data_IF_483561689901
#
_entry.id   IF_483561689901
#
_cell.length_a   1.000
_cell.length_b   1.000
_cell.length_c   1.000
_cell.angle_alpha   90.00
_cell.angle_beta   90.00
_cell.angle_gamma   90.00
#
_symmetry.space_group_name_H-M   'P 1'
#
loop_
_entity.id
_entity.type
_entity.pdbx_description
1 polymer ?
#
# COMPACT_ATOMS: atom_id res chain seq x y z
N UNK A 1 -25.44 -8.69 20.36
CA UNK A 1 -24.46 -8.28 19.62
C UNK A 1 -23.27 -9.57 20.09
N UNK A 2 -22.33 -10.35 19.70
CA UNK A 2 -22.20 -11.65 19.57
C UNK A 2 -20.84 -10.95 20.72
N UNK A 3 -20.96 -11.22 21.85
CA UNK A 3 -19.97 -10.20 22.90
C UNK A 3 -18.32 -11.41 22.77
N UNK A 4 -18.51 -12.49 22.60
CA UNK A 4 -17.34 -13.25 22.07
C UNK A 4 -16.28 -12.69 20.76
N UNK A 5 -16.70 -12.00 19.75
CA UNK A 5 -16.73 -11.16 19.15
C UNK A 5 -15.82 -9.73 19.54
N UNK A 6 -16.36 -9.62 19.64
CA UNK A 6 -15.70 -8.28 20.61
C UNK A 6 -14.79 -8.34 21.50
N UNK A 7 -15.00 -9.44 22.40
CA UNK A 7 -13.88 -9.76 23.25
C UNK A 7 -12.65 -10.46 22.55
N UNK A 8 -12.51 -11.17 21.21
CA UNK A 8 -11.42 -11.05 20.27
C UNK A 8 -11.32 -10.43 19.56
N UNK A 9 -11.86 -9.50 19.12
CA UNK A 9 -11.18 -7.82 18.52
C UNK A 9 -10.88 -7.51 19.87
N UNK A 10 -11.11 -7.11 20.76
CA UNK A 10 -10.41 -6.17 21.90
C UNK A 10 -9.21 -6.90 22.17
N UNK A 11 -8.90 -8.15 21.99
CA UNK A 11 -7.50 -8.56 21.92
C UNK A 11 -6.63 -8.91 21.12
N UNK A 12 -6.91 -8.08 20.19
CA UNK A 12 -5.49 -8.00 18.78
C UNK A 12 -5.83 -6.38 18.83
N UNK A 13 -4.75 -5.84 18.27
CA UNK A 13 -4.40 -4.24 18.02
C UNK A 13 -5.06 -4.05 17.04
N UNK A 14 -5.79 -2.63 17.37
CA UNK A 14 -6.44 -2.25 15.40
C UNK A 14 -5.43 -2.25 14.26
N UNK A 15 -4.05 -1.98 14.29
CA UNK A 15 -3.15 -2.42 13.88
C UNK A 15 -2.74 -3.73 12.91
N UNK A 16 -2.84 -4.57 13.79
CA UNK A 16 -2.88 -6.04 13.46
C UNK A 16 -4.26 -6.68 12.82
N UNK A 17 -5.36 -5.88 13.61
CA UNK A 17 -6.19 -6.60 12.97
C UNK A 17 -6.59 -6.02 11.20
N UNK A 18 -6.23 -4.33 10.90
CA UNK A 18 -6.10 -3.74 9.21
C UNK A 18 -5.22 -4.82 8.87
N UNK A 19 -4.36 -5.06 9.16
CA UNK A 19 -3.39 -6.17 8.50
C UNK A 19 -3.84 -7.47 8.03
N UNK A 20 -4.10 -7.82 9.06
CA UNK A 20 -5.23 -9.17 8.72
C UNK A 20 -6.16 -9.29 7.43
N UNK A 21 -6.67 -8.16 7.43
CA UNK A 21 -7.76 -7.97 6.92
C UNK A 21 -7.62 -7.77 5.48
N UNK A 22 -6.27 -6.53 5.44
CA UNK A 22 -5.53 -6.63 4.24
C UNK A 22 -4.90 -7.75 3.22
N UNK A 23 -4.39 -8.07 4.14
CA UNK A 23 -3.39 -9.73 3.85
C UNK A 23 -4.64 -10.62 3.29
N UNK A 24 -5.91 -10.85 3.68
CA UNK A 24 -6.94 -11.23 3.22
C UNK A 24 -7.40 -11.15 2.12
N UNK A 25 -7.76 -10.29 1.92
CA UNK A 25 -8.07 -9.57 0.91
C UNK A 25 -6.82 -9.54 -0.51
N UNK A 26 -5.46 -9.11 -0.10
CA UNK A 26 -4.53 -9.62 -0.94
C UNK A 26 -4.49 -10.82 -1.09
N UNK A 27 -4.94 -11.82 -0.58
CA UNK A 27 -4.23 -13.36 -0.61
C UNK A 27 -5.54 -14.08 -1.68
N UNK A 28 -7.06 -13.69 -1.28
CA UNK A 28 -7.75 -13.46 -2.23
C UNK A 28 -7.84 -13.20 -3.61
N UNK A 29 -7.44 -11.41 -3.82
CA UNK A 29 -6.99 -11.03 -5.20
C UNK A 29 -6.42 -11.82 -5.74
N UNK A 30 -4.97 -12.21 -5.16
CA UNK A 30 -3.81 -13.42 -5.68
C UNK A 30 -5.00 -14.67 -6.21
N UNK A 31 -5.42 -15.16 -5.66
CA UNK A 31 -6.30 -16.60 -5.96
C UNK A 31 -6.95 -16.26 -6.98
N UNK A 32 -8.10 -14.98 -6.93
CA UNK A 32 -8.66 -14.56 -8.67
C UNK A 32 -7.70 -14.72 -9.84
N UNK A 33 -6.62 -14.18 -9.32
CA UNK A 33 -5.48 -13.53 -10.28
C UNK A 33 -5.04 -14.72 -11.21
N UNK A 34 -5.15 -15.63 -10.25
CA UNK A 34 -4.74 -17.04 -10.74
C UNK A 34 -5.43 -18.11 -11.61
N UNK A 35 -6.79 -18.03 -11.34
CA UNK A 35 -7.88 -18.17 -12.14
C UNK A 35 -8.09 -16.97 -13.11
N UNK A 36 -7.46 -16.13 -13.49
CA UNK A 36 -7.44 -15.22 -14.92
C UNK A 36 -8.71 -14.68 -14.73
N UNK A 37 -9.67 -14.41 -13.49
CA UNK A 37 -10.70 -13.61 -13.60
C UNK A 37 -10.29 -12.02 -13.33
N UNK A 38 -8.78 -11.63 -13.11
CA UNK A 38 -7.98 -10.54 -12.99
C UNK A 38 -7.14 -10.23 -14.68
N UNK A 39 -7.43 -8.67 -14.96
CA UNK A 39 -6.74 -8.47 -15.73
C UNK A 39 -4.85 -8.32 -15.71
N UNK A 40 -4.53 -9.08 -14.71
CA UNK A 40 -2.69 -9.32 -14.37
C UNK A 40 -2.50 -10.85 -14.01
N UNK A 41 -1.43 -10.92 -14.07
CA UNK A 41 -1.18 -12.37 -13.39
C UNK A 41 -0.73 -12.45 -11.52
N UNK A 42 -1.46 -13.53 -11.10
CA UNK A 42 -0.95 -13.86 -9.80
C UNK A 42 0.70 -13.26 -9.43
N UNK A 43 1.63 -13.38 -10.28
CA UNK A 43 2.80 -13.77 -9.90
C UNK A 43 2.86 -12.24 -10.13
N UNK A 44 2.65 -11.27 -11.07
CA UNK A 44 3.17 -10.31 -11.22
C UNK A 44 1.75 -9.14 -9.66
N UNK A 45 1.36 -9.63 -8.93
CA UNK A 45 0.54 -8.88 -8.11
C UNK A 45 1.23 -9.12 -6.94
N UNK A 46 2.14 -10.39 -6.65
CA UNK A 46 2.93 -10.84 -5.69
C UNK A 46 4.04 -9.98 -5.73
N UNK A 47 4.65 -9.80 -7.24
CA UNK A 47 6.27 -9.20 -6.83
C UNK A 47 5.93 -7.89 -6.95
N UNK A 48 4.81 -7.74 -7.18
CA UNK A 48 4.66 -5.55 -7.30
C UNK A 48 4.35 -5.73 -5.86
N UNK A 49 3.47 -6.26 -4.99
CA UNK A 49 3.30 -5.99 -3.32
C UNK A 49 4.55 -6.23 -2.98
N UNK A 50 5.57 -7.44 -3.20
CA UNK A 50 7.11 -6.89 -2.21
C UNK A 50 7.48 -6.15 -2.86
N UNK A 51 7.98 -5.41 -3.86
CA UNK A 51 8.59 -4.05 -3.92
C UNK A 51 7.71 -3.20 -3.32
N UNK A 52 6.50 -2.68 -3.36
CA UNK A 52 5.73 -1.66 -2.16
C UNK A 52 6.25 -1.85 -1.19
N UNK A 53 6.06 -3.00 -0.33
CA UNK A 53 6.12 -3.64 0.85
C UNK A 53 7.66 -3.43 1.07
N UNK A 54 9.03 -3.57 0.42
CA UNK A 54 9.88 -3.46 0.39
C UNK A 54 10.74 -1.81 0.23
N UNK A 55 10.00 -1.12 -0.21
CA UNK A 55 9.86 0.82 -0.60
C UNK A 55 9.80 0.93 0.65
N UNK A 56 8.50 0.68 0.97
CA UNK A 56 7.80 1.43 2.32
C UNK A 56 8.36 1.29 3.74
N UNK A 57 8.83 0.23 3.74
CA UNK A 57 9.47 -0.42 5.07
C UNK A 57 11.39 0.23 5.12
N UNK A 58 11.79 -0.07 3.71
CA UNK A 58 12.87 0.55 3.76
C UNK A 58 12.95 2.19 4.27
N UNK A 59 12.29 3.05 3.15
CA UNK A 59 11.56 4.40 3.15
C UNK A 59 11.20 5.21 4.64
N UNK A 60 10.15 4.29 5.17
CA UNK A 60 9.95 4.35 6.83
C UNK A 60 10.98 3.94 7.82
N UNK A 61 12.15 3.43 7.53
CA UNK A 61 13.20 3.27 8.02
C UNK A 61 13.79 4.32 7.93
N UNK A 62 14.51 4.60 6.86
CA UNK A 62 15.36 5.82 6.50
C UNK A 62 14.85 7.49 7.38
N UNK A 63 13.57 7.77 6.83
CA UNK A 63 12.92 8.77 7.62
C UNK A 63 13.16 8.75 8.84
N UNK A 64 12.36 7.96 9.54
CA UNK A 64 12.53 7.73 11.22
C UNK A 64 13.75 8.18 11.35
N UNK A 65 15.12 8.10 11.28
CA UNK A 65 15.83 8.03 11.28
C UNK A 65 16.58 9.19 11.19
N UNK A 66 16.06 10.39 9.77
CA UNK A 66 16.49 11.34 9.53
C UNK A 66 16.09 12.17 10.36
N UNK A 67 13.97 12.07 10.60
CA UNK A 67 13.56 12.78 11.43
C UNK A 67 13.49 12.22 13.39
N UNK A 68 14.39 11.80 13.87
CA UNK A 68 14.63 10.84 14.91
C UNK A 68 12.84 10.60 15.66
N UNK A 69 12.11 9.85 14.64
CA UNK A 69 10.81 9.61 14.98
C UNK A 69 10.58 8.43 15.16
N UNK A 70 9.72 7.95 15.99
CA UNK A 70 9.24 6.46 16.82
C UNK A 70 8.80 5.84 15.10
N UNK A 71 9.28 4.41 14.94
CA UNK A 71 9.00 3.80 14.13
C UNK A 71 7.95 3.28 14.41
N UNK A 72 7.35 2.78 13.79
CA UNK A 72 5.80 1.91 13.60
C UNK A 72 5.88 1.18 12.26
N UNK A 73 6.43 -0.03 12.12
CA UNK A 73 6.56 -1.03 11.09
C UNK A 73 5.15 -1.64 10.64
N UNK A 74 4.12 -1.61 11.75
CA UNK A 74 2.97 -2.35 11.57
C UNK A 74 2.52 -1.19 10.44
N UNK A 75 2.24 0.24 10.43
CA UNK A 75 1.44 1.07 10.21
C UNK A 75 2.25 1.14 8.60
N UNK A 76 3.58 0.89 7.99
CA UNK A 76 4.19 0.91 6.61
C UNK A 76 3.83 -0.12 5.98
N UNK A 77 3.45 -1.11 6.75
CA UNK A 77 3.01 -2.38 6.29
C UNK A 77 1.39 -2.15 5.70
N UNK A 78 0.59 -1.51 6.55
CA UNK A 78 -0.79 -1.21 6.10
C UNK A 78 -0.70 -0.68 5.18
N UNK A 79 0.33 0.56 5.14
CA UNK A 79 0.20 1.51 3.57
C UNK A 79 0.60 0.68 2.54
N UNK A 80 1.61 -0.06 2.61
CA UNK A 80 2.13 -1.15 1.32
C UNK A 80 1.14 -2.12 0.80
N UNK A 81 0.14 -2.69 1.61
CA UNK A 81 -0.96 -3.64 1.27
C UNK A 81 -1.91 -2.96 0.52
N UNK A 82 -2.39 -1.90 1.19
CA UNK A 82 -2.90 -0.59 0.69
C UNK A 82 -2.51 -0.07 -0.63
N UNK A 83 -1.59 0.26 -1.26
CA UNK A 83 -0.94 0.67 -2.19
C UNK A 83 -0.96 -0.97 -3.34
N UNK A 84 -0.53 -1.73 -3.02
CA UNK A 84 -0.63 -2.89 -3.47
C UNK A 84 -1.79 -3.35 -3.99
N UNK A 85 -3.08 -2.84 -3.35
CA UNK A 85 -4.76 -3.24 -3.69
C UNK A 85 -5.10 -2.45 -4.35
N UNK A 86 -4.70 -1.16 -4.33
CA UNK A 86 -5.22 0.27 -5.67
C UNK A 86 -4.15 -0.03 -6.89
N UNK A 87 -2.48 0.14 -6.90
CA UNK A 87 -1.87 0.26 -8.05
C UNK A 87 -2.16 -0.68 -8.52
N UNK A 88 -2.22 -0.60 -9.65
CA UNK A 88 -1.97 -2.11 -10.95
C UNK A 88 -0.39 -2.75 -10.61
N UNK A 89 -0.81 -3.57 -10.66
CA UNK A 89 0.91 -4.86 -10.83
C UNK A 89 1.78 -4.43 -11.83
N UNK A 90 2.79 -4.59 -11.80
CA UNK A 90 3.80 -4.21 -13.36
C UNK A 90 3.99 -5.19 -14.34
N UNK A 91 3.64 -4.92 -15.11
CA UNK A 91 3.63 -5.75 -16.07
C UNK A 91 5.37 -5.47 -16.85
N UNK A 92 5.68 -4.59 -16.98
CA UNK A 92 6.84 -3.88 -17.09
C UNK A 92 8.10 -3.74 -16.34
N UNK A 93 9.27 -3.86 -16.80
CA UNK A 93 10.18 -3.63 -15.93
C UNK A 93 10.38 -1.90 -15.53
N UNK A 94 10.09 -1.17 -16.29
CA UNK A 94 9.69 0.18 -16.54
C UNK A 94 8.98 1.10 -15.23
N UNK A 95 7.96 0.06 -15.37
CA UNK A 95 6.65 0.51 -14.40
C UNK A 95 7.26 0.00 -12.79
N UNK A 96 8.03 -0.47 -12.63
CA UNK A 96 8.64 -0.39 -11.27
C UNK A 96 9.20 0.88 -10.39
N UNK A 97 9.87 1.67 -11.35
CA UNK A 97 9.73 3.10 -11.09
C UNK A 97 8.68 3.73 -9.97
N UNK A 98 7.70 3.56 -10.64
CA UNK A 98 6.41 4.06 -10.47
C UNK A 98 5.79 3.63 -9.29
N UNK A 99 6.42 2.13 -8.97
CA UNK A 99 5.60 1.75 -7.47
C UNK A 99 6.40 2.06 -6.52
N UNK A 100 7.79 2.20 -6.53
CA UNK A 100 9.08 2.34 -5.87
C UNK A 100 8.55 4.53 -5.28
N UNK A 101 8.28 4.92 -6.36
CA UNK A 101 7.77 6.54 -6.36
C UNK A 101 6.64 7.00 -5.54
N UNK A 102 6.09 5.45 -5.27
CA UNK A 102 4.65 5.76 -4.70
C UNK A 102 5.04 5.09 -3.52
N UNK A 103 5.50 3.97 -3.10
CA UNK A 103 5.92 4.34 -1.66
C UNK A 103 6.90 5.15 -1.04
N UNK A 104 7.49 6.15 -1.73
CA UNK A 104 8.66 6.74 -1.24
C UNK A 104 7.51 8.04 -0.47
N UNK A 105 6.53 8.34 -1.88
CA UNK A 105 6.22 10.07 -1.44
C UNK A 105 5.00 9.17 -0.66
N UNK A 106 4.36 7.97 -0.55
CA UNK A 106 3.61 7.51 0.78
C UNK A 106 4.30 7.82 2.20
N UNK A 107 5.52 7.53 1.96
CA UNK A 107 6.19 7.43 3.30
C UNK A 107 6.66 8.82 3.40
N UNK A 108 7.26 9.63 2.49
CA UNK A 108 7.61 11.41 2.65
C UNK A 108 6.33 12.00 3.32
N UNK A 109 5.34 11.62 2.84
CA UNK A 109 3.74 12.35 3.34
C UNK A 109 3.88 12.34 4.48
N UNK A 110 4.06 10.52 5.25
CA UNK A 110 3.86 10.50 6.43
C UNK A 110 4.53 11.58 7.51
N UNK A 111 6.06 11.59 7.17
CA UNK A 111 6.73 12.29 7.82
C UNK A 111 6.24 13.70 7.61
N UNK A 112 6.41 14.68 6.54
CA UNK A 112 6.77 15.92 5.84
C UNK A 112 4.92 16.35 6.46
N UNK A 113 3.75 15.61 6.37
CA UNK A 113 2.46 16.09 7.00
C UNK A 113 2.06 15.58 8.32
N UNK A 114 2.52 15.47 9.07
CA UNK A 114 3.20 15.06 10.40
C UNK A 114 2.53 16.28 11.12
N UNK A 115 1.63 16.39 11.14
CA UNK A 115 1.31 17.63 12.36
C UNK A 115 0.98 17.13 13.70
N UNK A 116 2.08 17.66 14.48
CA UNK A 116 1.59 17.65 16.17
C UNK A 116 1.59 15.88 16.89
N UNK A 117 1.93 15.12 15.72
CA UNK A 117 2.20 14.15 16.28
C UNK A 117 0.60 13.11 15.91
N UNK A 118 -0.14 13.71 15.07
CA UNK A 118 -1.10 12.92 14.25
C UNK A 118 -1.16 13.36 12.39
N UNK A 119 -1.47 11.88 12.35
CA UNK A 119 -1.57 12.05 10.75
C UNK A 119 -2.79 12.32 10.31
N UNK A 120 -2.92 13.42 9.71
CA UNK A 120 -4.18 14.53 9.14
C UNK A 120 -4.66 13.78 8.30
N UNK A 121 -3.58 12.86 7.38
CA UNK A 121 -3.95 12.48 5.89
C UNK A 121 -3.78 11.05 6.15
N UNK A 122 -4.26 10.17 4.74
CA UNK A 122 -3.79 8.84 4.61
C UNK A 122 -2.75 8.99 4.10
N UNK A 123 -1.14 8.78 4.45
CA UNK A 123 -0.18 8.28 3.58
C UNK A 123 -0.26 8.00 1.92
N UNK A 124 -1.07 6.68 2.10
CA UNK A 124 -1.33 6.20 0.82
C UNK A 124 -1.94 7.20 -0.60
N UNK A 125 -3.38 7.92 0.41
CA UNK A 125 -4.30 8.69 -0.48
C UNK A 125 -3.48 9.73 -1.05
N UNK A 126 -2.13 10.56 -0.13
CA UNK A 126 -1.92 11.61 -0.87
C UNK A 126 -1.10 11.01 -2.00
N UNK A 127 -0.09 10.27 -1.79
CA UNK A 127 1.18 9.36 -2.61
C UNK A 127 -0.30 9.24 -3.69
N UNK A 128 -0.86 8.47 -3.95
CA UNK A 128 -2.03 8.69 -5.36
C UNK A 128 -2.26 10.50 -5.39
N UNK A 129 -2.49 10.82 -4.77
CA UNK A 129 -3.14 12.36 -5.04
C UNK A 129 -1.92 12.94 -6.16
N UNK A 130 -1.13 13.03 -5.39
CA UNK A 130 0.17 13.49 -6.18
C UNK A 130 0.64 12.34 -7.41
N UNK A 131 0.59 11.22 -7.43
CA UNK A 131 0.96 10.81 -8.25
C UNK A 131 0.46 11.08 -9.73
N UNK A 132 -1.14 11.35 -9.52
CA UNK A 132 -2.04 11.46 -10.10
C UNK A 132 -2.17 13.22 -10.59
N UNK A 133 -1.99 13.99 -10.35
CA UNK A 133 -1.51 15.30 -10.47
C UNK A 133 -0.47 15.56 -10.96
N UNK A 134 0.83 14.87 -11.49
CA UNK A 134 2.10 14.41 -12.10
C UNK A 134 1.82 13.97 -13.78
N UNK A 135 0.49 13.57 -14.25
CA UNK A 135 0.22 13.41 -14.65
C UNK A 135 0.51 12.35 -15.73
N UNK A 136 -0.46 11.98 -16.67
CA UNK A 136 -0.56 10.85 -18.04
C UNK A 136 0.01 9.89 -18.22
N UNK A 137 1.34 9.58 -17.40
CA UNK A 137 1.84 8.39 -17.31
C UNK A 137 1.43 7.22 -16.58
N UNK A 138 1.14 8.08 -15.10
CA UNK A 138 0.38 7.07 -14.60
C UNK A 138 -0.90 6.95 -14.37
N UNK A 139 -1.76 7.58 -15.62
CA UNK A 139 -3.26 7.21 -15.66
C UNK A 139 -3.19 5.81 -16.47
N UNK A 140 -2.38 5.61 -17.34
CA UNK A 140 -2.48 4.48 -18.38
C UNK A 140 -1.95 3.32 -17.19
N UNK A 141 -1.17 3.45 -16.36
CA UNK A 141 -0.69 2.42 -15.10
C UNK A 141 -1.29 2.12 -14.24
N UNK A 142 -2.53 3.24 -13.80
CA UNK A 142 -4.12 2.73 -13.33
C UNK A 142 -5.04 2.67 -14.11
N UNK A 143 -4.91 2.80 -15.02
CA UNK A 143 -6.29 2.51 -15.95
C UNK A 143 -6.14 0.99 -16.52
N UNK A 144 -4.86 0.88 -16.81
CA UNK A 144 -4.43 -0.28 -17.38
C UNK A 144 -4.71 -1.68 -16.85
N UNK A 145 -4.85 -1.82 -15.26
CA UNK A 145 -5.64 -2.92 -15.13
C UNK A 145 -6.91 -2.85 -14.20
N UNK A 146 -7.40 -1.53 -14.46
CA UNK A 146 -9.36 -2.16 -14.03
C UNK A 146 -9.98 -2.10 -15.62
N UNK A 147 -9.49 -2.17 -16.77
CA UNK A 147 -9.81 -2.25 -18.15
C UNK A 147 -10.91 -1.02 -18.89
N UNK A 148 -10.66 0.02 -18.43
CA UNK A 148 -10.72 1.26 -18.77
C UNK A 148 -10.21 1.56 -20.20
N UNK A 149 -10.42 0.67 -21.07
CA UNK A 149 -9.72 1.28 -22.40
C UNK A 149 -10.81 0.98 -23.36
#
# INVERSE_FOLDING_TARGET
>A
MFKWLDDFLNSITMYRLAVYGLLTILAYAVILAFWGALFFTGPQLILSSGVLYLTCVSSNYLLSRLFKAQTNVESSTITALILSLILSPFTKPSEIFFLVLAGVLAMGSKYLLASNGKHIFNPAAISLLILNLFGCLVWDYLSGGWGVR
#
